data_IF_301638028356
#
_entry.id   IF_301638028356
#
_cell.length_a   1.000
_cell.length_b   1.000
_cell.length_c   1.000
_cell.angle_alpha   90.00
_cell.angle_beta   90.00
_cell.angle_gamma   90.00
#
_symmetry.space_group_name_H-M   'P 1'
#
loop_
_entity.id
_entity.type
_entity.pdbx_description
1 polymer ?
#
# COMPACT_ATOMS: atom_id res chain seq x y z
N UNK A 1 -7.97 -0.05 -9.77
CA UNK A 1 -7.24 -1.45 -10.24
C UNK A 1 -6.62 -1.43 -11.27
N UNK A 2 -6.21 -0.81 -12.25
CA UNK A 2 -5.09 -1.14 -13.20
C UNK A 2 -3.84 -1.61 -12.99
N UNK A 3 -3.04 -0.79 -11.90
CA UNK A 3 -1.94 -0.11 -11.71
C UNK A 3 -1.35 -1.79 -10.16
N UNK A 4 -2.56 -2.49 -9.61
CA UNK A 4 -2.76 -3.49 -8.72
C UNK A 4 -2.27 -4.66 -9.87
N UNK A 5 -3.25 -4.63 -10.37
CA UNK A 5 -2.87 -5.94 -11.60
C UNK A 5 -1.33 -5.51 -12.33
N UNK A 6 -0.76 -4.76 -13.12
CA UNK A 6 0.21 -4.94 -13.40
C UNK A 6 1.77 -5.15 -12.15
N UNK A 7 1.52 -4.77 -11.06
CA UNK A 7 1.69 -5.23 -9.89
C UNK A 7 2.00 -6.51 -9.51
N UNK A 8 1.20 -6.97 -9.97
CA UNK A 8 0.55 -9.09 -9.32
C UNK A 8 1.47 -9.57 -10.37
N UNK A 9 0.87 -9.14 -11.95
CA UNK A 9 1.67 -9.66 -13.07
C UNK A 9 3.29 -9.46 -12.61
N UNK A 10 3.61 -8.56 -12.84
CA UNK A 10 4.82 -8.67 -12.86
C UNK A 10 5.99 -8.61 -11.77
N UNK A 11 4.96 -9.42 -10.80
CA UNK A 11 5.55 -10.09 -9.25
C UNK A 11 6.39 -8.68 -8.72
N UNK A 12 6.09 -7.53 -9.06
CA UNK A 12 7.21 -6.12 -8.78
C UNK A 12 7.36 -6.08 -7.33
N UNK A 13 6.09 -6.63 -6.46
CA UNK A 13 6.15 -6.54 -4.74
C UNK A 13 6.25 -7.81 -4.27
N UNK A 14 7.18 -8.13 -3.27
CA UNK A 14 6.93 -9.36 -2.68
C UNK A 14 6.07 -9.64 -1.17
N UNK A 15 5.40 -10.38 -1.51
CA UNK A 15 4.01 -10.89 -0.29
C UNK A 15 2.60 -10.47 -1.25
N UNK A 16 2.46 -9.77 -2.28
CA UNK A 16 1.07 -9.37 -2.96
C UNK A 16 0.66 -11.04 -3.23
N UNK A 17 -1.00 -11.01 -2.78
CA UNK A 17 -1.52 -12.42 -3.05
C UNK A 17 -1.71 -11.83 -4.02
N UNK A 18 -2.02 -13.38 -4.96
CA UNK A 18 -2.80 -13.83 -6.51
C UNK A 18 -4.17 -13.42 -6.75
N UNK A 19 -4.10 -11.99 -6.50
CA UNK A 19 -5.81 -11.70 -6.50
C UNK A 19 -6.42 -11.60 -8.03
N UNK A 20 -7.61 -12.68 -8.02
CA UNK A 20 -8.53 -12.59 -9.31
C UNK A 20 -9.11 -11.26 -9.19
N UNK A 21 -9.06 -10.22 -10.13
CA UNK A 21 -9.60 -8.77 -10.04
C UNK A 21 -10.97 -9.49 -10.87
N UNK A 22 -12.27 -9.60 -10.88
CA UNK A 22 -13.20 -9.89 -12.08
C UNK A 22 -13.48 -8.65 -12.50
N UNK A 23 -13.70 -8.14 -13.80
CA UNK A 23 -13.86 -6.88 -14.11
C UNK A 23 -15.60 -6.99 -14.84
N UNK A 24 -16.18 -5.63 -14.88
CA UNK A 24 -17.31 -6.62 -15.12
C UNK A 24 -18.34 -6.53 -14.78
N UNK A 25 -18.06 -7.60 -13.65
CA UNK A 25 -19.50 -8.18 -12.99
C UNK A 25 -19.84 -7.35 -11.82
N UNK A 26 -19.20 -6.22 -11.38
CA UNK A 26 -20.03 -5.36 -10.24
C UNK A 26 -19.63 -3.97 -10.59
N UNK A 27 -20.53 -2.74 -10.09
CA UNK A 27 -20.57 -1.38 -11.07
C UNK A 27 -19.40 -0.89 -10.43
N UNK A 28 -18.68 -0.33 -10.78
CA UNK A 28 -17.08 0.31 -10.48
C UNK A 28 -17.62 1.36 -8.85
N UNK A 29 -18.63 2.34 -8.94
CA UNK A 29 -19.44 2.75 -7.88
C UNK A 29 -19.74 2.00 -6.57
N UNK A 30 -20.78 1.29 -7.20
CA UNK A 30 -21.09 0.38 -6.41
C UNK A 30 -19.99 -0.83 -5.20
N UNK A 31 -18.66 -1.07 -6.11
CA UNK A 31 -17.64 -1.53 -5.46
C UNK A 31 -16.48 -0.36 -4.36
N UNK A 32 -16.74 0.89 -5.15
CA UNK A 32 -15.98 1.67 -4.07
C UNK A 32 -16.80 1.81 -2.84
N UNK A 33 -18.24 2.34 -3.33
CA UNK A 33 -19.52 2.39 -1.81
C UNK A 33 -19.22 1.07 -1.23
N UNK A 34 -18.93 0.00 -1.63
CA UNK A 34 -19.13 -1.16 -0.51
C UNK A 34 -17.24 -1.12 0.24
N UNK A 35 -16.44 -0.77 -0.07
CA UNK A 35 -15.75 -0.35 0.54
C UNK A 35 -15.37 -0.35 2.20
N UNK A 36 -15.91 -1.36 3.06
CA UNK A 36 -16.17 -1.01 4.07
C UNK A 36 -14.94 -0.94 5.14
N UNK A 37 -15.15 0.79 5.87
CA UNK A 37 -13.61 0.73 6.33
C UNK A 37 -13.75 -0.39 7.97
N UNK A 38 -13.22 -1.76 7.68
CA UNK A 38 -13.03 -1.75 8.73
C UNK A 38 -11.79 -1.51 9.50
N UNK A 39 -11.72 -1.59 10.97
CA UNK A 39 -10.69 -1.06 12.18
C UNK A 39 -9.25 -2.12 11.87
N UNK A 40 -8.26 -1.79 11.58
CA UNK A 40 -7.28 -2.80 11.47
C UNK A 40 -7.01 -3.06 12.92
N UNK A 41 -6.83 -4.74 13.41
CA UNK A 41 -6.77 -4.83 14.53
C UNK A 41 -5.36 -3.98 15.75
N UNK A 42 -5.83 -3.68 16.78
CA UNK A 42 -5.14 -3.27 17.34
C UNK A 42 -3.74 -4.06 18.01
N UNK A 43 -2.87 -3.99 17.63
CA UNK A 43 -1.48 -5.64 18.08
C UNK A 43 -1.57 -5.10 19.66
N UNK A 44 -1.83 -6.03 20.49
CA UNK A 44 -2.23 -6.15 22.14
C UNK A 44 -1.02 -6.36 22.82
N UNK A 45 0.22 -7.01 22.08
CA UNK A 45 1.56 -7.74 22.29
C UNK A 45 2.78 -6.74 21.97
N UNK A 46 3.22 -6.50 22.87
CA UNK A 46 4.63 -5.78 22.57
C UNK A 46 5.29 -6.66 21.11
N UNK A 47 5.40 -6.00 20.03
CA UNK A 47 6.07 -6.35 18.63
C UNK A 47 7.71 -7.24 18.95
N UNK A 48 8.37 -6.34 19.69
CA UNK A 48 9.74 -6.41 20.09
C UNK A 48 10.25 -6.86 21.53
N UNK A 49 11.24 -7.58 21.49
CA UNK A 49 11.95 -8.25 22.97
C UNK A 49 12.81 -7.42 23.87
N UNK A 50 13.55 -7.03 22.70
CA UNK A 50 14.84 -6.15 22.89
C UNK A 50 14.98 -4.55 22.27
N UNK A 51 15.61 -3.53 23.02
CA UNK A 51 15.57 -2.29 22.23
C UNK A 51 16.18 -2.07 20.97
N UNK A 52 15.46 -1.31 20.18
CA UNK A 52 15.65 -0.94 18.54
C UNK A 52 16.21 -2.49 17.49
N UNK A 53 14.89 -3.72 17.99
CA UNK A 53 14.51 -4.96 16.77
C UNK A 53 14.06 -4.68 15.91
N UNK A 54 12.78 -3.64 16.18
CA UNK A 54 12.49 -2.79 14.71
C UNK A 54 12.40 -1.31 14.77
N UNK A 55 13.37 -0.34 13.70
CA UNK A 55 13.44 0.77 13.51
C UNK A 55 12.39 1.15 12.44
N UNK A 56 11.34 1.60 12.61
CA UNK A 56 10.93 2.18 11.58
C UNK A 56 11.11 3.73 10.40
N UNK A 57 11.48 3.81 9.74
CA UNK A 57 11.88 4.62 8.85
C UNK A 57 11.37 5.18 7.82
N UNK A 58 10.69 6.06 7.54
CA UNK A 58 9.82 6.85 6.27
C UNK A 58 10.41 8.04 5.64
N UNK A 59 10.93 7.98 4.67
CA UNK A 59 11.39 9.15 3.73
C UNK A 59 10.19 10.39 3.68
N UNK A 60 10.70 11.60 3.66
CA UNK A 60 10.06 12.73 3.64
C UNK A 60 9.90 13.00 1.98
N UNK A 61 8.57 13.40 1.70
CA UNK A 61 8.59 13.49 0.48
C UNK A 61 9.14 15.04 -0.16
N UNK A 62 8.99 15.00 -1.36
CA UNK A 62 9.76 16.68 -2.46
C UNK A 62 10.54 17.39 -1.37
N UNK A 63 11.76 17.72 -0.87
CA UNK A 63 11.99 18.70 -0.56
C UNK A 63 12.24 19.58 -1.55
N UNK A 64 11.85 20.73 -1.07
CA UNK A 64 12.25 21.53 -2.71
C UNK A 64 13.69 22.00 -2.63
N UNK A 65 14.20 20.98 -3.70
CA UNK A 65 15.63 21.87 -3.92
C UNK A 65 15.87 21.84 -5.54
N UNK A 66 16.46 22.69 -5.80
CA UNK A 66 16.40 23.57 -6.95
C UNK A 66 17.06 22.55 -7.92
N UNK A 67 16.72 22.23 -8.79
CA UNK A 67 17.34 21.74 -9.83
C UNK A 67 18.00 22.25 -10.91
N UNK A 68 18.97 22.05 -11.38
CA UNK A 68 20.35 22.56 -12.02
C UNK A 68 19.63 23.60 -12.90
N UNK A 69 18.69 22.69 -13.46
CA UNK A 69 17.41 23.44 -14.78
C UNK A 69 16.95 24.89 -14.09
N UNK A 70 16.52 24.79 -13.47
CA UNK A 70 15.61 25.82 -12.69
C UNK A 70 14.12 25.23 -12.74
N UNK A 71 13.99 24.92 -11.41
CA UNK A 71 12.91 24.41 -11.02
C UNK A 71 13.11 22.89 -11.05
#
# INVERSE_FOLDING_TARGET
MRGMKKAIAEEAIRGLPKLKTEEGKICGECQIGKHTKVAHPRLQHQVTSRTLEILHMDLMGPMQTESLGGK
#
